data_IF_535264968098
#
_entry.id   IF_535264968098
#
_cell.length_a   1.000
_cell.length_b   1.000
_cell.length_c   1.000
_cell.angle_alpha   90.00
_cell.angle_beta   90.00
_cell.angle_gamma   90.00
#
_symmetry.space_group_name_H-M   'P 1'
#
loop_
_entity.id
_entity.type
_entity.pdbx_description
1 polymer ?
#
# COMPACT_ATOMS: atom_id res chain seq x y z
N UNK A 1 14.07 -41.18 49.84
CA UNK A 1 13.76 -39.62 49.91
C UNK A 1 14.14 -39.21 48.70
N UNK A 2 13.42 -38.93 48.25
CA UNK A 2 13.06 -38.01 46.89
C UNK A 2 13.19 -36.71 46.60
N UNK A 3 13.91 -36.75 45.69
CA UNK A 3 13.53 -35.25 45.10
C UNK A 3 15.13 -34.46 44.40
N UNK A 4 14.95 -33.96 43.42
CA UNK A 4 14.59 -33.04 41.89
C UNK A 4 15.80 -33.30 40.95
N UNK A 5 15.27 -33.94 40.00
CA UNK A 5 16.04 -33.51 38.78
C UNK A 5 15.51 -32.65 37.92
N UNK A 6 16.65 -31.26 37.77
CA UNK A 6 16.57 -30.16 36.82
C UNK A 6 16.10 -30.27 35.34
N UNK A 7 15.00 -30.45 34.92
CA UNK A 7 14.49 -30.74 33.45
C UNK A 7 14.50 -29.29 33.07
N UNK A 8 15.41 -28.69 32.49
CA UNK A 8 15.53 -27.07 31.59
C UNK A 8 14.69 -27.63 30.60
N UNK A 9 13.50 -27.52 30.37
CA UNK A 9 12.85 -26.95 29.27
C UNK A 9 13.13 -26.04 28.67
N UNK A 10 13.90 -25.77 27.50
CA UNK A 10 14.13 -24.54 27.02
C UNK A 10 12.95 -24.60 25.76
N UNK A 11 12.72 -22.95 26.42
CA UNK A 11 10.93 -22.63 25.70
C UNK A 11 11.31 -22.53 24.22
N UNK A 12 9.94 -23.10 23.67
CA UNK A 12 9.78 -23.01 22.18
C UNK A 12 10.22 -21.64 21.39
N UNK A 13 11.44 -21.46 20.96
CA UNK A 13 11.47 -20.28 19.61
C UNK A 13 9.72 -20.53 19.06
N UNK A 14 9.00 -20.06 19.35
CA UNK A 14 8.17 -19.40 18.52
C UNK A 14 8.80 -18.28 17.28
N UNK A 15 8.89 -18.85 16.33
CA UNK A 15 9.46 -18.07 14.95
C UNK A 15 7.85 -17.16 14.69
N UNK A 16 7.57 -15.92 15.14
CA UNK A 16 6.70 -14.98 14.22
C UNK A 16 6.82 -15.64 13.18
N UNK A 17 6.17 -16.50 12.49
CA UNK A 17 5.54 -16.45 11.38
C UNK A 17 4.57 -15.35 11.32
N UNK A 18 5.30 -14.09 10.86
CA UNK A 18 4.57 -12.74 10.84
C UNK A 18 3.48 -12.99 9.41
N UNK A 19 2.44 -13.12 9.57
CA UNK A 19 1.35 -13.15 8.46
C UNK A 19 1.99 -12.73 7.39
N UNK A 20 2.34 -13.77 6.36
CA UNK A 20 3.13 -13.67 4.80
C UNK A 20 1.15 -13.11 4.25
N UNK A 21 1.29 -12.01 4.65
CA UNK A 21 0.36 -11.02 3.90
C UNK A 21 0.52 -10.72 2.49
N UNK A 22 0.05 -11.50 1.54
CA UNK A 22 0.50 -11.80 0.02
C UNK A 22 0.05 -10.47 -0.21
N UNK A 23 0.67 -9.34 -0.25
CA UNK A 23 0.12 -8.17 -0.62
C UNK A 23 0.05 -7.99 -2.63
N UNK A 24 -1.74 -8.21 -3.09
CA UNK A 24 -2.04 -8.80 -4.23
C UNK A 24 -2.45 -7.49 -5.14
N UNK A 25 -1.96 -6.45 -4.82
CA UNK A 25 -2.54 -5.14 -5.49
C UNK A 25 -1.17 -4.22 -5.22
N UNK A 26 -0.41 -3.48 -5.91
CA UNK A 26 -0.02 -2.23 -6.47
C UNK A 26 -0.04 -1.23 -6.92
N UNK A 27 0.54 -0.41 -6.56
CA UNK A 27 -0.43 1.02 -6.77
C UNK A 27 1.41 1.89 -6.51
N UNK A 28 1.80 2.42 -8.05
CA UNK A 28 2.90 3.50 -7.80
C UNK A 28 1.78 5.02 -7.72
N UNK A 29 3.03 5.60 -7.22
CA UNK A 29 2.79 7.04 -6.12
C UNK A 29 4.22 7.53 -5.97
N UNK A 30 3.66 8.81 -6.03
CA UNK A 30 4.83 10.10 -5.99
C UNK A 30 4.61 10.68 -4.35
N UNK A 31 3.47 10.80 -3.91
CA UNK A 31 3.67 10.93 -2.29
C UNK A 31 4.05 9.58 -1.62
N UNK A 32 5.50 10.84 -0.44
CA UNK A 32 6.13 9.70 0.38
C UNK A 32 4.90 8.99 1.14
N UNK A 33 5.62 8.10 2.02
CA UNK A 33 5.14 7.10 3.01
C UNK A 33 4.58 8.28 4.08
N UNK A 34 5.15 8.97 4.51
CA UNK A 34 4.99 9.80 5.78
C UNK A 34 3.48 10.87 5.10
N UNK A 35 3.61 11.20 3.82
CA UNK A 35 2.19 11.71 3.55
C UNK A 35 1.29 10.65 3.59
N UNK A 36 1.19 9.73 2.82
CA UNK A 36 0.28 8.76 2.99
C UNK A 36 -0.15 8.39 4.13
N UNK A 37 0.98 8.27 5.22
CA UNK A 37 0.65 7.83 6.55
C UNK A 37 -0.37 8.72 7.03
N UNK A 38 -0.27 10.03 6.65
CA UNK A 38 -0.83 11.43 7.09
C UNK A 38 -2.34 11.70 6.94
N UNK A 39 -2.37 11.34 5.35
CA UNK A 39 -3.57 11.17 4.40
C UNK A 39 -4.90 9.83 4.92
N UNK A 40 -3.96 9.45 5.68
CA UNK A 40 -5.18 7.64 6.10
C UNK A 40 -4.75 7.03 5.28
N UNK A 41 -3.80 6.90 4.19
CA UNK A 41 -3.67 5.92 3.14
C UNK A 41 -3.73 6.49 1.86
N UNK A 42 -3.87 5.80 0.74
CA UNK A 42 -3.94 6.47 -0.87
C UNK A 42 -5.55 7.01 -0.89
N UNK A 43 -5.18 8.08 -0.89
CA UNK A 43 -6.99 8.85 -0.75
C UNK A 43 -6.84 9.06 -2.26
N UNK A 44 -8.21 9.01 -3.60
CA UNK A 44 -8.19 9.40 -3.80
C UNK A 44 -8.42 11.24 -4.26
N UNK A 45 -8.87 11.61 -5.38
CA UNK A 45 -9.24 13.11 -5.59
C UNK A 45 -9.87 13.67 -4.75
N UNK A 46 -11.22 12.88 -4.96
CA UNK A 46 -12.42 13.48 -4.33
C UNK A 46 -13.03 12.26 -4.12
N UNK A 47 -13.18 11.57 -2.35
CA UNK A 47 -13.81 10.11 -2.22
C UNK A 47 -15.09 10.08 -1.70
N UNK A 48 -15.75 11.41 -2.19
CA UNK A 48 -17.07 11.28 -2.48
C UNK A 48 -17.60 11.56 -3.80
N UNK A 49 -16.98 11.59 -4.45
CA UNK A 49 -16.93 11.61 -5.79
C UNK A 49 -18.15 10.54 -6.72
N UNK A 50 -19.16 10.79 -7.62
CA UNK A 50 -20.07 9.89 -7.90
C UNK A 50 -19.57 9.15 -9.26
N UNK A 51 -18.71 9.52 -9.69
CA UNK A 51 -18.10 9.03 -11.06
C UNK A 51 -17.72 7.69 -11.02
N UNK A 52 -18.11 7.20 -12.07
CA UNK A 52 -18.46 5.40 -12.19
C UNK A 52 -16.77 4.85 -12.61
N UNK A 53 -16.22 3.67 -12.62
CA UNK A 53 -14.84 3.36 -13.17
C UNK A 53 -14.56 3.18 -14.09
N UNK A 54 -16.03 3.48 -15.43
CA UNK A 54 -15.42 3.28 -16.71
C UNK A 54 -14.74 4.57 -17.06
N UNK A 55 -16.13 5.62 -16.33
CA UNK A 55 -15.31 7.55 -16.15
C UNK A 55 -14.18 7.43 -15.85
N UNK A 56 -13.67 6.76 -15.02
CA UNK A 56 -12.51 6.71 -14.22
C UNK A 56 -11.30 6.31 -15.36
N UNK A 57 -11.22 5.34 -16.13
CA UNK A 57 -10.52 4.48 -16.74
C UNK A 57 -10.49 5.31 -18.04
N UNK A 58 -11.42 6.16 -18.38
CA UNK A 58 -11.70 6.76 -19.67
C UNK A 58 -11.29 8.38 -19.20
N UNK A 59 -10.35 8.30 -18.07
CA UNK A 59 -9.86 10.07 -17.61
C UNK A 59 -11.15 11.44 -17.72
N UNK A 60 -12.25 10.71 -17.72
CA UNK A 60 -13.59 11.95 -17.91
C UNK A 60 -13.63 12.41 -16.66
N UNK A 61 -13.17 11.82 -15.46
CA UNK A 61 -13.34 12.57 -14.12
C UNK A 61 -12.95 13.59 -13.32
N UNK A 62 -11.66 13.80 -14.15
CA UNK A 62 -10.65 15.00 -13.63
C UNK A 62 -10.51 15.23 -11.91
N UNK A 63 -10.81 16.11 -11.50
CA UNK A 63 -10.72 16.45 -10.19
C UNK A 63 -12.12 15.57 -9.20
N UNK A 64 -13.25 15.29 -9.85
CA UNK A 64 -14.37 14.64 -9.58
C UNK A 64 -13.96 13.29 -9.01
N UNK A 65 -12.65 12.76 -9.40
CA UNK A 65 -12.67 11.39 -9.27
C UNK A 65 -12.32 10.30 -8.18
N UNK A 66 -13.30 9.51 -7.70
CA UNK A 66 -13.43 8.91 -6.63
C UNK A 66 -12.88 7.29 -6.61
N UNK A 67 -12.01 7.45 -7.63
CA UNK A 67 -11.19 6.31 -7.97
C UNK A 67 -9.82 5.96 -7.30
N UNK A 68 -8.97 5.13 -6.51
CA UNK A 68 -7.46 4.58 -6.66
C UNK A 68 -7.47 3.61 -7.41
N UNK A 69 -6.91 3.65 -8.51
CA UNK A 69 -6.10 2.81 -9.37
C UNK A 69 -5.19 2.07 -8.86
N UNK A 70 -4.86 0.57 -9.07
CA UNK A 70 -3.88 -0.76 -8.70
C UNK A 70 -3.82 -1.35 -9.60
N UNK A 71 -2.39 -2.05 -9.44
CA UNK A 71 -2.74 -3.23 -10.78
C UNK A 71 -2.63 -4.66 -9.90
N UNK A 72 -2.64 -5.44 -10.39
CA UNK A 72 -1.70 -6.57 -9.76
C UNK A 72 -0.61 -7.36 -10.26
N UNK A 73 -0.50 -6.14 -11.27
CA UNK A 73 0.75 -6.74 -12.06
C UNK A 73 1.84 -5.87 -11.43
N UNK A 74 2.48 -6.01 -10.75
CA UNK A 74 4.40 -5.48 -10.32
C UNK A 74 4.94 -4.99 -11.38
N UNK A 75 5.18 -5.13 -12.44
CA UNK A 75 5.48 -5.05 -13.81
C UNK A 75 5.07 -3.83 -14.38
N UNK A 76 3.85 -3.45 -14.06
CA UNK A 76 2.92 -2.67 -14.80
C UNK A 76 3.04 -1.40 -13.72
N UNK A 77 3.07 -1.14 -12.47
CA UNK A 77 3.39 -0.48 -11.38
C UNK A 77 4.83 0.03 -11.59
N UNK A 78 5.46 -0.62 -11.80
CA UNK A 78 7.13 -0.42 -12.03
C UNK A 78 7.22 0.48 -13.66
N UNK A 79 6.44 0.60 -14.36
CA UNK A 79 5.81 1.10 -15.74
C UNK A 79 5.90 2.76 -15.39
N UNK A 80 5.29 3.19 -14.14
CA UNK A 80 4.60 4.51 -13.58
C UNK A 80 5.94 5.01 -12.58
N UNK A 81 6.82 4.34 -11.99
CA UNK A 81 7.70 5.48 -11.39
C UNK A 81 8.99 5.56 -12.15
N UNK A 82 8.98 6.23 -13.18
CA UNK A 82 10.24 6.91 -13.97
C UNK A 82 10.94 8.19 -13.99
N UNK A 83 10.14 8.49 -12.34
CA UNK A 83 10.39 10.17 -12.27
C UNK A 83 12.06 10.74 -11.89
N UNK A 84 12.61 11.23 -12.56
CA UNK A 84 14.02 11.70 -11.76
C UNK A 84 13.89 11.96 -10.21
N UNK A 85 12.75 12.18 -9.41
CA UNK A 85 12.68 12.36 -7.86
C UNK A 85 12.37 10.88 -7.17
N UNK A 86 12.03 10.65 -6.12
CA UNK A 86 11.73 9.37 -5.24
C UNK A 86 10.19 9.32 -5.93
N UNK A 87 9.81 7.62 -6.20
CA UNK A 87 8.63 7.54 -6.41
C UNK A 87 8.73 5.68 -5.68
N UNK A 88 7.44 5.62 -5.06
CA UNK A 88 7.33 4.67 -4.55
C UNK A 88 6.06 3.69 -5.45
N UNK A 89 6.51 2.21 -5.21
CA UNK A 89 5.40 1.31 -5.30
C UNK A 89 4.71 0.87 -3.93
N UNK A 90 3.67 1.04 -3.22
CA UNK A 90 2.82 0.96 -2.38
C UNK A 90 2.60 -0.62 -2.73
N UNK A 91 2.60 -1.82 -1.72
CA UNK A 91 1.96 -3.32 -1.77
C UNK A 91 1.02 -2.85 -0.98
N UNK A 92 -0.51 -3.44 -1.42
CA UNK A 92 -1.51 -3.29 -0.61
C UNK A 92 -2.42 -4.89 -0.81
N UNK A 93 -2.70 -5.15 0.75
CA UNK A 93 -3.17 -6.04 0.99
C UNK A 93 -4.89 -5.64 0.47
N UNK A 94 -5.93 -6.53 -0.34
CA UNK A 94 -6.88 -6.35 -0.85
C UNK A 94 -8.27 -7.12 0.29
N UNK A 95 -7.65 -7.52 1.08
CA UNK A 95 -8.41 -8.02 2.32
C UNK A 95 -9.46 -7.07 2.89
N UNK A 96 -11.30 -7.05 2.60
CA UNK A 96 -11.78 -6.68 2.93
C UNK A 96 -12.11 -5.27 1.84
N UNK A 97 -11.10 -4.70 1.06
CA UNK A 97 -11.22 -3.90 0.12
C UNK A 97 -12.61 -4.26 -0.99
N UNK A 98 -12.91 -3.73 -1.53
CA UNK A 98 -14.13 -4.07 -3.06
C UNK A 98 -13.50 -3.48 -4.07
N UNK A 99 -11.90 -3.90 -4.26
CA UNK A 99 -11.32 -3.84 -5.67
C UNK A 99 -12.85 -4.11 -7.12
N UNK A 100 -12.38 -2.94 -7.52
CA UNK A 100 -13.30 -3.35 -8.68
C UNK A 100 -12.13 -3.56 -10.48
N UNK A 101 -12.53 -4.80 -10.67
CA UNK A 101 -11.72 -4.90 -11.87
C UNK A 101 -12.52 -4.41 -13.25
N UNK A 102 -11.59 -3.64 -13.83
CA UNK A 102 -11.83 -3.05 -14.59
C UNK A 102 -11.91 -3.24 -15.91
N UNK A 103 -11.64 -4.25 -15.85
CA UNK A 103 -11.68 -5.58 -17.51
C UNK A 103 -13.29 -6.07 -17.60
N UNK A 104 -13.48 -6.84 -16.34
CA UNK A 104 -14.97 -6.88 -16.45
C UNK A 104 -15.74 -5.92 -15.92
N UNK A 105 -15.96 -4.87 -15.47
CA UNK A 105 -16.55 -3.19 -15.44
C UNK A 105 -17.13 -3.20 -17.14
N UNK A 106 -16.04 -2.88 -17.90
CA UNK A 106 -15.75 -2.58 -19.28
C UNK A 106 -16.50 -3.63 -19.69
N UNK A 107 -16.53 -5.00 -19.91
CA UNK A 107 -16.85 -6.62 -20.58
C UNK A 107 -18.47 -5.97 -20.20
N UNK A 108 -19.14 -6.10 -19.43
CA UNK A 108 -20.63 -5.94 -18.32
C UNK A 108 -21.09 -4.92 -18.89
N UNK A 109 -20.30 -3.78 -19.49
CA UNK A 109 -20.94 -2.34 -20.30
C UNK A 109 -21.19 -2.53 -21.58
N UNK A 110 -20.83 -4.29 -21.93
CA UNK A 110 -20.40 -3.88 -23.43
C UNK A 110 -19.70 -3.46 -24.50
N UNK A 111 -18.29 -2.86 -23.43
CA UNK A 111 -17.70 -1.69 -24.15
C UNK A 111 -16.06 -2.66 -23.95
N UNK A 112 -15.31 -1.78 -24.80
CA UNK A 112 -13.75 -2.08 -25.12
C UNK A 112 -13.26 -1.31 -24.20
N UNK A 113 -12.38 -2.45 -23.36
CA UNK A 113 -11.11 -1.50 -22.45
C UNK A 113 -10.22 -0.95 -23.23
N UNK A 114 -9.94 0.31 -22.81
CA UNK A 114 -9.29 1.16 -23.69
C UNK A 114 -7.75 0.65 -23.64
N UNK A 115 -7.27 0.20 -21.98
CA UNK A 115 -5.58 0.01 -21.39
C UNK A 115 -6.03 -1.73 -20.65
N UNK A 116 -6.52 -2.22 -21.48
CA UNK A 116 -6.54 -3.70 -20.70
C UNK A 116 -5.06 -4.51 -19.90
N UNK A 117 -4.22 -4.23 -20.66
CA UNK A 117 -2.88 -4.04 -20.49
C UNK A 117 -2.24 -3.77 -18.91
N UNK A 118 -2.45 -2.63 -18.49
CA UNK A 118 -2.95 -2.23 -17.02
C UNK A 118 -3.44 -3.57 -15.91
N UNK A 119 -4.21 -4.07 -16.16
CA UNK A 119 -4.52 -5.16 -15.53
C UNK A 119 -5.07 -4.13 -14.08
N UNK A 120 -5.81 -2.98 -14.37
CA UNK A 120 -6.31 -2.45 -13.06
C UNK A 120 -7.74 -2.87 -12.50
N UNK A 121 -7.30 -2.76 -11.01
CA UNK A 121 -8.24 -3.08 -9.91
C UNK A 121 -8.86 -1.94 -9.61
N UNK A 122 -9.75 -0.98 -9.44
CA UNK A 122 -9.83 0.65 -9.12
C UNK A 122 -10.50 0.44 -7.78
N UNK A 123 -10.18 1.10 -6.69
CA UNK A 123 -10.88 1.07 -4.78
C UNK A 123 -11.52 2.37 -4.96
N UNK A 124 -12.73 2.41 -4.91
CA UNK A 124 -13.59 3.68 -4.33
C UNK A 124 -12.88 4.10 -2.86
N UNK A 125 -12.56 5.53 -2.81
CA UNK A 125 -12.48 6.32 -2.16
C UNK A 125 -11.20 6.43 -1.66
N UNK A 126 -10.93 5.39 -0.89
CA UNK A 126 -9.33 5.46 -0.05
C UNK A 126 -8.67 3.80 -0.34
N UNK A 127 -7.58 3.49 -0.32
CA UNK A 127 -6.65 2.52 0.27
C UNK A 127 -6.45 2.87 1.83
N UNK A 128 -7.15 2.51 2.78
CA UNK A 128 -6.68 2.98 4.52
C UNK A 128 -4.67 2.19 4.58
N UNK A 129 -4.39 3.34 5.24
CA UNK A 129 -2.88 3.15 5.97
C UNK A 129 -2.81 1.89 6.29
N UNK A 130 -3.49 1.07 7.19
CA UNK A 130 -3.81 -0.51 7.46
C UNK A 130 -3.48 -1.56 6.12
N UNK A 131 -4.45 -1.30 4.71
CA UNK A 131 -3.90 -2.00 4.02
C UNK A 131 -2.68 -1.99 2.98
N UNK A 132 -1.47 -0.79 3.23
CA UNK A 132 -0.20 -0.91 2.97
C UNK A 132 0.45 -1.28 4.23
N UNK A 133 0.85 -2.95 3.48
CA UNK A 133 2.05 -3.55 4.17
C UNK A 133 3.31 -2.99 4.08
N UNK A 134 3.84 -2.68 2.68
CA UNK A 134 4.97 -1.73 2.58
C UNK A 134 5.13 -1.22 1.39
N UNK A 135 6.60 -0.56 1.07
CA UNK A 135 6.74 -0.34 -0.27
C UNK A 135 8.29 -0.50 -1.01
N UNK A 136 8.75 -0.38 -2.20
CA UNK A 136 9.56 -0.19 -2.62
C UNK A 136 9.86 0.98 -3.18
N UNK A 137 10.48 2.07 -2.80
CA UNK A 137 11.34 3.25 -3.37
C UNK A 137 12.02 3.28 -3.67
N UNK A 138 11.50 4.11 -5.38
CA UNK A 138 12.66 4.23 -6.63
C UNK A 138 13.09 5.76 -6.94
N UNK A 139 14.72 5.92 -7.17
CA UNK A 139 14.80 7.25 -7.83
C UNK A 139 15.47 7.06 -9.10
N UNK A 140 14.80 7.78 -10.14
CA UNK A 140 15.01 7.30 -11.89
C UNK A 140 15.21 6.48 -12.20
N UNK A 141 14.22 5.31 -11.72
CA UNK A 141 13.63 3.82 -12.19
C UNK A 141 14.25 2.60 -11.27
N UNK A 142 15.52 2.93 -10.40
CA UNK A 142 16.60 2.35 -9.54
C UNK A 142 16.10 2.01 -8.85
N UNK A 143 15.56 0.75 -7.75
CA UNK A 143 15.03 0.57 -6.42
C UNK A 143 16.09 1.25 -5.71
N UNK A 144 15.79 1.70 -4.58
CA UNK A 144 17.12 2.02 -3.26
C UNK A 144 16.12 1.78 -2.51
N UNK A 145 15.27 1.24 -2.32
CA UNK A 145 14.88 0.59 -0.36
C UNK A 145 13.80 -0.29 -0.26
N UNK A 146 13.37 -0.61 0.51
CA UNK A 146 12.27 -1.39 0.99
C UNK A 146 12.00 -1.33 2.11
N UNK A 147 10.96 -0.41 2.33
CA UNK A 147 10.23 -0.31 3.64
C UNK A 147 9.24 -1.18 4.52
N UNK A 148 8.91 -1.55 5.40
CA UNK A 148 7.32 -1.88 5.96
C UNK A 148 7.22 -1.28 6.50
N UNK A 149 5.61 -1.10 6.66
CA UNK A 149 4.94 -0.21 7.19
C UNK A 149 5.21 -0.45 8.72
N UNK A 150 5.25 -1.97 9.37
CA UNK A 150 6.01 -1.56 10.82
C UNK A 150 7.13 -0.97 11.41
N UNK A 151 8.37 -1.31 9.77
CA UNK A 151 9.43 -0.76 10.23
C UNK A 151 9.16 0.57 10.08
N UNK A 152 8.23 1.18 9.39
CA UNK A 152 8.14 3.01 9.38
C UNK A 152 7.36 3.33 10.93
N UNK A 153 6.42 2.40 11.03
CA UNK A 153 5.82 2.81 12.18
C UNK A 153 6.46 3.10 13.71
N UNK A 154 7.51 1.84 13.94
CA UNK A 154 8.82 2.01 14.81
C UNK A 154 9.30 3.20 14.48
N UNK A 155 9.99 3.64 13.78
CA UNK A 155 10.63 4.57 13.35
C UNK A 155 10.44 6.00 14.13
N UNK A 156 8.84 5.97 13.17
CA UNK A 156 8.19 7.30 14.16
C UNK A 156 8.21 7.04 15.42
N UNK A 157 7.66 6.19 16.42
CA UNK A 157 7.74 6.29 17.47
C UNK A 157 8.81 6.57 17.99
N UNK A 158 9.96 6.05 17.71
CA UNK A 158 11.50 6.05 18.34
C UNK A 158 11.83 8.25 17.73
N UNK A 159 11.47 8.46 16.89
CA UNK A 159 11.44 9.75 17.25
C UNK A 159 10.51 10.74 18.11
N UNK A 160 9.08 10.14 18.57
CA UNK A 160 9.17 10.82 19.25
C UNK A 160 9.37 10.63 21.29
N UNK A 161 10.35 9.72 21.27
CA UNK A 161 10.90 9.68 22.63
C UNK A 161 12.04 10.36 22.85
N UNK A 162 12.67 10.95 21.41
CA UNK A 162 13.86 11.28 22.10
C UNK A 162 13.61 12.88 21.87
N UNK A 163 12.29 13.70 21.81
CA UNK A 163 11.90 14.76 22.24
C UNK A 163 11.68 15.14 23.23
N UNK A 164 11.30 14.38 24.06
CA UNK A 164 10.80 14.64 25.64
C UNK A 164 12.30 14.12 26.39
N UNK A 165 13.28 13.80 25.88
CA UNK A 165 14.60 13.84 27.01
C UNK A 165 15.66 14.80 26.86
N UNK A 166 15.07 16.23 26.46
CA UNK A 166 15.79 17.11 26.33
C UNK A 166 15.01 18.43 26.64
N UNK A 167 15.15 18.40 27.89
CA UNK A 167 15.26 19.84 28.66
C UNK A 167 15.31 19.64 30.20
N UNK A 168 16.27 18.96 31.21
CA UNK A 168 16.05 19.58 32.35
C UNK A 168 17.56 19.97 32.44
N UNK A 169 17.64 21.29 32.84
CA UNK A 169 18.85 22.21 33.36
C UNK A 169 18.83 21.97 34.62
#
# INVERSE_FOLDING_TARGET
MFGPSQIFYFVSLLAFLGPAIAANLYRADFRPPVQVHQDGGLVSYNPEGTGTVIQHVRKELGNEDPWVSTTNDKSVARGGVKSPGNAYIYYIDPTGLKPVDTIKAFEKAGEEHPHPGEKEFSIKGSVPWDHIVKWDTYTRSKKTGTTTREEFEASQGAATKRSVQSFVA
#
